data_IF_039861780725
#
_entry.id   IF_039861780725
#
_cell.length_a   1.000
_cell.length_b   1.000
_cell.length_c   1.000
_cell.angle_alpha   90.00
_cell.angle_beta   90.00
_cell.angle_gamma   90.00
#
_symmetry.space_group_name_H-M   'P 1'
#
loop_
_entity.id
_entity.type
_entity.pdbx_description
1 polymer ?
#
# COMPACT_ATOMS: atom_id res chain seq x y z
N UNK A 1 18.31 2.69 -27.63
CA UNK A 1 18.30 1.93 -25.95
C UNK A 1 17.52 3.38 -25.48
N UNK A 2 16.59 3.78 -24.87
CA UNK A 2 16.14 5.06 -23.99
C UNK A 2 16.86 5.65 -23.00
N UNK A 3 17.36 6.72 -22.36
CA UNK A 3 17.99 7.78 -21.87
C UNK A 3 17.26 7.95 -20.48
N UNK A 4 15.59 7.57 -20.29
CA UNK A 4 15.14 7.46 -19.19
C UNK A 4 14.02 6.61 -18.83
N UNK A 5 13.37 5.72 -18.42
CA UNK A 5 12.58 4.78 -18.73
C UNK A 5 11.68 5.14 -16.99
N UNK A 6 10.28 5.17 -17.08
CA UNK A 6 9.50 5.82 -16.34
C UNK A 6 7.61 4.66 -16.14
N UNK A 7 7.37 4.70 -15.07
CA UNK A 7 6.10 3.51 -15.25
C UNK A 7 4.95 4.25 -14.78
N UNK A 8 4.31 4.52 -15.59
CA UNK A 8 2.69 5.01 -15.38
C UNK A 8 1.76 4.17 -15.27
N UNK A 9 0.64 4.88 -14.77
CA UNK A 9 -0.81 4.12 -14.49
C UNK A 9 -1.76 4.71 -14.79
N UNK A 10 -2.20 4.93 -13.86
CA UNK A 10 -3.65 5.97 -13.54
C UNK A 10 -3.98 7.15 -13.40
N UNK A 11 -2.23 7.49 -13.14
CA UNK A 11 -2.18 8.97 -13.54
C UNK A 11 -2.78 9.97 -11.94
N UNK A 12 -2.69 9.09 -11.10
CA UNK A 12 -3.40 9.60 -9.15
C UNK A 12 -2.08 10.48 -8.69
N UNK A 13 -0.68 10.53 -9.42
CA UNK A 13 0.02 11.22 -8.64
C UNK A 13 0.06 12.79 -8.72
N UNK A 14 0.14 13.84 -7.95
CA UNK A 14 0.27 15.40 -8.58
C UNK A 14 1.33 15.66 -8.58
N UNK A 15 2.52 15.09 -9.14
CA UNK A 15 3.88 15.35 -9.34
C UNK A 15 4.27 14.73 -10.68
N UNK A 16 5.92 14.78 -10.76
CA UNK A 16 6.06 15.09 -12.22
C UNK A 16 7.17 13.34 -11.97
N UNK A 17 6.56 12.54 -11.09
CA UNK A 17 7.65 10.97 -11.20
C UNK A 17 7.27 10.58 -12.40
N UNK A 18 6.36 10.36 -12.86
CA UNK A 18 5.84 9.45 -14.41
C UNK A 18 6.23 9.57 -15.59
N UNK A 19 6.86 11.68 -15.47
CA UNK A 19 7.55 11.80 -16.40
C UNK A 19 8.99 11.48 -16.57
N UNK A 20 9.25 11.08 -18.01
CA UNK A 20 10.88 10.88 -18.08
C UNK A 20 11.50 12.09 -18.25
N UNK A 21 12.97 12.14 -17.90
CA UNK A 21 13.54 13.53 -17.62
C UNK A 21 14.24 13.93 -19.26
N UNK A 22 14.35 13.14 -20.01
CA UNK A 22 14.58 13.37 -21.46
C UNK A 22 13.48 13.10 -22.27
N UNK A 23 12.56 14.34 -22.92
CA UNK A 23 11.29 14.40 -23.67
C UNK A 23 11.85 13.72 -24.86
N UNK A 24 12.53 13.48 -25.48
CA UNK A 24 13.27 13.10 -26.60
C UNK A 24 13.35 11.60 -26.91
N UNK A 25 14.23 11.44 -25.73
CA UNK A 25 14.63 10.00 -25.94
C UNK A 25 14.18 8.95 -24.41
N UNK A 26 13.08 9.60 -23.74
CA UNK A 26 12.86 8.90 -23.04
C UNK A 26 11.42 8.05 -22.85
N UNK A 27 10.87 7.21 -21.92
CA UNK A 27 10.49 5.95 -22.49
C UNK A 27 9.02 5.97 -21.32
N UNK A 28 8.16 5.71 -21.33
CA UNK A 28 6.97 5.81 -20.41
C UNK A 28 6.54 4.13 -20.45
N UNK A 29 6.55 3.45 -19.47
CA UNK A 29 6.01 2.00 -19.95
C UNK A 29 4.45 1.95 -19.40
N UNK A 30 3.36 2.13 -19.77
CA UNK A 30 1.71 1.59 -19.21
C UNK A 30 2.04 0.59 -18.09
N UNK A 31 1.43 0.59 -17.17
CA UNK A 31 1.48 -0.86 -16.17
C UNK A 31 0.52 -1.42 -16.12
N UNK A 32 -1.07 -0.79 -16.65
CA UNK A 32 -2.63 -1.59 -16.81
C UNK A 32 -2.65 -2.92 -16.70
N UNK A 33 -1.80 -3.26 -17.49
CA UNK A 33 -1.99 -4.92 -18.07
C UNK A 33 -1.64 -5.33 -16.92
N UNK A 34 -0.68 -4.93 -16.20
CA UNK A 34 0.18 -6.03 -15.29
C UNK A 34 -0.72 -6.23 -14.10
N UNK A 35 -1.68 -6.60 -14.03
CA UNK A 35 -2.67 -7.08 -12.85
C UNK A 35 -3.14 -7.94 -12.32
N UNK A 36 -2.00 -9.57 -12.68
CA UNK A 36 -2.23 -10.69 -12.09
C UNK A 36 -2.45 -10.28 -10.13
N UNK A 37 -2.82 -11.54 -9.92
CA UNK A 37 -3.03 -11.65 -8.06
C UNK A 37 -2.65 -13.24 -7.97
N UNK A 38 -1.94 -13.18 -7.39
CA UNK A 38 -1.51 -15.17 -6.63
C UNK A 38 -1.88 -14.57 -5.05
N UNK A 39 -3.09 -15.33 -4.56
CA UNK A 39 -2.95 -15.23 -2.92
C UNK A 39 -2.15 -16.97 -2.74
N UNK A 40 -1.38 -16.52 -1.79
CA UNK A 40 -0.60 -17.43 -1.35
C UNK A 40 -0.97 -17.69 -0.12
N UNK A 41 -1.62 -18.94 0.29
CA UNK A 41 -2.52 -19.32 1.18
C UNK A 41 -1.41 -20.56 2.00
N UNK A 42 -1.05 -20.18 3.40
CA UNK A 42 -0.02 -21.11 3.67
C UNK A 42 -1.12 -23.01 4.34
N UNK A 43 -0.69 -23.38 4.05
CA UNK A 43 -1.08 -25.30 4.16
C UNK A 43 -1.65 -25.01 5.59
N UNK A 44 -3.15 -24.57 6.04
CA UNK A 44 -3.42 -25.13 7.81
C UNK A 44 -3.29 -26.26 7.89
N UNK A 45 -2.18 -25.98 8.78
CA UNK A 45 -2.40 -27.17 9.67
C UNK A 45 -3.70 -27.08 10.73
N UNK A 46 -4.47 -28.33 11.00
CA UNK A 46 -5.12 -28.02 11.29
C UNK A 46 -5.14 -27.65 12.67
N UNK A 47 -5.87 -26.46 13.35
CA UNK A 47 -5.29 -25.58 14.80
C UNK A 47 -6.61 -24.94 14.92
N UNK A 48 -7.62 -25.68 15.70
CA UNK A 48 -8.87 -25.22 16.18
C UNK A 48 -8.52 -24.16 17.33
N UNK A 49 -7.69 -23.76 18.28
CA UNK A 49 -7.06 -22.98 18.51
C UNK A 49 -5.55 -22.37 18.43
N UNK A 50 -5.20 -22.20 17.09
CA UNK A 50 -4.10 -21.60 16.63
C UNK A 50 -4.40 -20.12 16.87
N UNK A 51 -3.79 -19.39 18.22
CA UNK A 51 -3.81 -18.03 17.96
C UNK A 51 -2.08 -17.13 17.19
N UNK A 52 -1.78 -18.43 16.52
CA UNK A 52 -0.33 -17.74 15.52
C UNK A 52 0.01 -19.00 14.23
N UNK A 53 -1.09 -18.61 13.45
CA UNK A 53 -0.81 -19.12 11.73
C UNK A 53 -0.04 -18.16 11.43
N UNK A 54 0.71 -18.78 10.55
CA UNK A 54 0.98 -18.20 9.32
C UNK A 54 0.60 -16.81 8.63
N UNK A 55 1.10 -15.73 8.31
CA UNK A 55 0.26 -14.62 7.96
C UNK A 55 -0.23 -15.30 6.27
N UNK A 56 -1.67 -14.82 6.38
CA UNK A 56 -2.01 -14.70 4.54
C UNK A 56 -1.32 -14.11 3.93
N UNK A 57 -1.04 -14.39 2.84
CA UNK A 57 -0.28 -13.33 1.58
C UNK A 57 -0.81 -13.05 0.35
N UNK A 58 -0.31 -11.67 -0.27
CA UNK A 58 -0.73 -11.94 -1.34
C UNK A 58 0.40 -11.31 -2.59
N UNK A 59 0.64 -11.92 -3.55
CA UNK A 59 1.56 -10.93 -4.96
C UNK A 59 0.52 -10.75 -5.44
N UNK A 60 0.64 -9.92 -6.20
CA UNK A 60 -0.02 -8.79 -6.74
C UNK A 60 1.16 -8.17 -7.92
N UNK A 61 0.56 -7.94 -9.30
CA UNK A 61 1.33 -7.34 -10.09
C UNK A 61 1.19 -5.71 -9.68
N UNK A 62 2.32 -5.06 -9.93
CA UNK A 62 1.78 -3.46 -9.76
C UNK A 62 0.99 -2.17 -10.28
N UNK A 63 0.15 -3.18 -11.47
CA UNK A 63 -0.32 -2.32 -12.39
C UNK A 63 -2.01 -2.62 -11.65
N UNK A 64 -2.36 -3.71 -11.20
CA UNK A 64 -3.72 -3.42 -10.58
C UNK A 64 -3.85 -2.15 -9.43
N UNK A 65 -5.46 -1.95 -9.62
CA UNK A 65 -6.03 -1.31 -9.58
C UNK A 65 -6.11 -1.49 -7.77
N UNK A 66 -6.11 -0.56 -6.44
CA UNK A 66 -5.95 -0.93 -5.02
C UNK A 66 -7.70 -1.47 -4.43
N UNK A 67 -8.59 -0.93 -5.31
CA UNK A 67 -9.91 -1.37 -5.58
C UNK A 67 -10.09 -3.02 -6.09
N UNK A 68 -9.37 -3.41 -7.33
CA UNK A 68 -9.76 -4.98 -7.75
C UNK A 68 -8.74 -5.53 -6.78
N UNK A 69 -7.80 -5.11 -6.18
CA UNK A 69 -7.17 -5.70 -5.31
C UNK A 69 -8.03 -6.50 -4.27
N UNK A 70 -8.43 -5.06 -3.32
CA UNK A 70 -9.05 -5.70 -1.95
C UNK A 70 -10.29 -6.50 -2.42
N UNK A 71 -10.88 -6.30 -3.81
CA UNK A 71 -12.24 -7.14 -4.18
C UNK A 71 -11.60 -8.51 -4.35
N UNK A 72 -10.51 -8.55 -5.06
CA UNK A 72 -10.50 -10.16 -5.22
C UNK A 72 -9.64 -11.20 -3.84
N UNK A 73 -9.15 -10.13 -2.61
CA UNK A 73 -8.87 -10.42 -1.54
C UNK A 73 -10.59 -11.38 -0.65
N UNK A 74 -11.34 -9.93 -0.60
CA UNK A 74 -12.88 -10.13 0.05
C UNK A 74 -13.63 -11.28 -1.02
N UNK A 75 -13.28 -11.40 -1.88
CA UNK A 75 -13.95 -13.01 -2.49
C UNK A 75 -13.40 -14.19 -1.70
N UNK A 76 -12.24 -14.30 -1.56
CA UNK A 76 -11.48 -14.85 -0.43
C UNK A 76 -11.80 -15.09 1.35
N UNK A 77 -12.32 -14.27 2.08
CA UNK A 77 -12.73 -13.90 2.97
C UNK A 77 -10.93 -13.38 3.48
N UNK A 78 -10.85 -12.27 2.98
CA UNK A 78 -9.51 -12.16 3.12
C UNK A 78 -9.59 -10.50 3.29
N UNK A 79 -8.46 -9.46 3.49
CA UNK A 79 -8.41 -7.93 3.34
C UNK A 79 -7.17 -7.37 3.30
N UNK A 80 -6.82 -6.44 2.89
CA UNK A 80 -5.55 -5.64 3.09
C UNK A 80 -6.06 -5.45 5.09
N UNK A 81 -4.63 -4.99 5.71
CA UNK A 81 -4.84 -4.67 7.16
C UNK A 81 -5.36 -3.24 6.91
N UNK A 82 -5.21 -2.45 6.31
CA UNK A 82 -5.07 -1.02 5.81
C UNK A 82 -6.61 -0.95 4.52
N UNK A 83 -7.60 -0.33 4.38
CA UNK A 83 -8.43 -0.36 3.54
C UNK A 83 -7.45 0.52 2.99
N UNK A 84 -7.67 0.72 1.74
CA UNK A 84 -6.83 1.78 0.09
C UNK A 84 -7.92 3.17 0.66
N UNK A 85 -7.71 4.27 0.57
CA UNK A 85 -8.03 5.60 0.70
C UNK A 85 -8.65 6.07 -0.51
N UNK A 86 -8.63 5.13 -1.32
CA UNK A 86 -9.07 5.25 -2.89
C UNK A 86 -9.04 4.11 -3.86
N UNK A 87 -9.83 3.80 -4.42
CA UNK A 87 -10.09 2.63 -5.47
C UNK A 87 -9.12 2.96 -7.12
N UNK A 88 -8.51 3.75 -7.23
CA UNK A 88 -8.29 3.97 -8.48
C UNK A 88 -6.59 4.36 -8.62
N UNK A 89 -6.24 4.27 -7.30
CA UNK A 89 -4.35 4.23 -7.70
C UNK A 89 -4.16 2.38 -7.49
N UNK A 90 -2.88 2.64 -8.67
CA UNK A 90 -2.55 0.94 -8.26
C UNK A 90 -1.52 0.48 -7.26
N UNK A 91 -1.51 -0.64 -7.13
CA UNK A 91 -0.23 -1.10 -6.34
C UNK A 91 0.83 -0.94 -6.45
N UNK A 92 1.59 -0.14 -7.74
CA UNK A 92 2.70 0.17 -7.80
C UNK A 92 2.87 1.53 -7.62
N UNK A 93 2.05 2.53 -7.67
CA UNK A 93 2.06 3.59 -7.60
C UNK A 93 1.86 4.12 -6.03
N UNK A 94 1.02 2.84 -5.41
CA UNK A 94 0.91 3.11 -4.01
C UNK A 94 1.96 2.87 -2.89
N UNK A 95 2.91 1.71 -3.15
CA UNK A 95 4.11 1.04 -2.96
C UNK A 95 5.09 2.61 -3.12
N UNK A 96 5.43 2.86 -4.29
CA UNK A 96 6.70 3.63 -4.83
C UNK A 96 6.31 4.89 -4.11
N UNK A 97 5.20 5.58 -3.98
CA UNK A 97 4.93 6.49 -3.22
C UNK A 97 4.26 6.60 -1.54
N UNK A 98 4.50 5.55 -0.85
CA UNK A 98 4.25 5.24 0.66
C UNK A 98 2.86 5.54 1.23
N UNK A 99 2.01 5.16 0.08
CA UNK A 99 0.21 5.42 0.39
C UNK A 99 -0.29 4.24 1.41
N UNK A 100 -0.61 5.73 2.31
CA UNK A 100 -1.27 5.07 3.76
C UNK A 100 -2.88 5.59 3.70
N UNK A 101 -3.43 5.01 5.01
CA UNK A 101 -4.77 5.34 5.27
C UNK A 101 -4.78 4.92 6.76
N UNK A 102 -5.75 5.86 7.33
CA UNK A 102 -6.16 5.55 8.83
C UNK A 102 -4.66 5.36 10.13
N UNK A 103 -3.70 5.63 9.73
CA UNK A 103 -2.76 6.31 10.45
C UNK A 103 -1.40 5.19 9.96
N UNK A 104 -1.71 4.56 9.08
CA UNK A 104 -0.69 3.22 8.49
C UNK A 104 -0.62 2.88 6.81
N UNK A 105 0.30 2.56 6.55
CA UNK A 105 1.58 2.81 5.40
C UNK A 105 1.17 1.18 4.75
N UNK A 106 0.59 1.21 3.13
CA UNK A 106 0.84 -0.02 2.90
C UNK A 106 2.01 -0.66 3.37
N UNK A 107 3.01 -0.03 3.26
CA UNK A 107 5.12 -0.41 3.07
C UNK A 107 4.25 -1.12 4.10
N UNK A 108 4.23 -1.10 5.89
CA UNK A 108 4.09 -1.51 7.00
C UNK A 108 4.60 -3.41 6.61
N UNK A 109 2.72 -3.29 5.37
CA UNK A 109 2.45 -4.83 5.23
C UNK A 109 3.20 -5.53 4.05
N UNK A 110 4.83 -4.68 3.79
CA UNK A 110 4.80 -4.81 2.43
C UNK A 110 5.94 -6.60 2.72
N UNK A 111 6.05 -7.53 1.95
CA UNK A 111 6.85 -8.75 2.27
C UNK A 111 7.99 -8.58 1.43
N UNK A 112 7.51 -8.32 0.13
CA UNK A 112 8.39 -8.50 -0.97
C UNK A 112 8.61 -7.09 -2.06
N UNK A 113 9.37 -6.81 -2.51
CA UNK A 113 9.17 -5.94 -4.22
C UNK A 113 9.59 -6.76 -5.04
N UNK A 114 9.65 -6.97 -6.34
CA UNK A 114 9.89 -7.13 -7.23
C UNK A 114 10.17 -5.99 -8.25
N UNK A 115 11.77 -5.66 -8.72
CA UNK A 115 11.60 -5.00 -9.83
C UNK A 115 12.18 -5.36 -11.28
N UNK A 116 12.25 -4.33 -12.03
CA UNK A 116 12.97 -4.67 -13.81
C UNK A 116 13.91 -3.60 -13.17
N UNK A 117 15.46 -4.15 -13.12
CA UNK A 117 16.57 -2.69 -12.92
C UNK A 117 16.93 -1.97 -14.38
N UNK A 118 17.62 -1.44 -14.19
CA UNK A 118 18.26 -0.38 -15.73
C UNK A 118 18.72 -1.40 -16.51
N UNK A 119 19.64 -2.53 -16.08
CA UNK A 119 20.31 -3.82 -16.96
C UNK A 119 19.11 -4.64 -17.50
N UNK A 120 18.22 -4.19 -16.98
CA UNK A 120 16.81 -5.46 -17.53
C UNK A 120 16.37 -6.29 -16.46
N UNK A 121 17.54 -6.79 -16.01
CA UNK A 121 17.30 -7.82 -15.08
C UNK A 121 16.91 -7.44 -13.36
N UNK A 122 15.77 -8.95 -13.78
CA UNK A 122 14.80 -8.78 -12.08
C UNK A 122 15.29 -8.60 -10.92
N UNK A 123 15.31 -8.31 -9.95
CA UNK A 123 15.38 -8.39 -8.55
C UNK A 123 14.24 -7.92 -8.07
N UNK A 124 14.65 -9.16 -6.72
CA UNK A 124 13.04 -8.97 -5.63
C UNK A 124 13.84 -8.67 -4.07
N UNK A 125 13.35 -7.85 -3.69
CA UNK A 125 13.93 -7.60 -2.74
C UNK A 125 12.85 -7.97 -1.31
N UNK A 126 13.36 -8.83 -0.43
CA UNK A 126 12.57 -9.19 0.51
C UNK A 126 12.59 -8.40 1.87
N UNK A 127 11.69 -8.17 2.96
CA UNK A 127 11.64 -7.77 4.62
C UNK A 127 12.50 -8.81 4.63
N UNK A 128 13.53 -8.01 5.46
CA UNK A 128 14.55 -8.22 6.68
C UNK A 128 16.01 -8.03 6.06
N UNK A 129 16.28 -7.81 4.33
CA UNK A 129 17.27 -7.63 3.02
C UNK A 129 17.62 -5.72 4.00
N UNK A 130 18.80 -5.86 3.93
CA UNK A 130 19.74 -3.77 4.00
C UNK A 130 18.45 -3.26 3.14
N UNK A 131 18.15 -3.71 2.06
CA UNK A 131 17.42 -2.78 0.90
C UNK A 131 16.46 -2.74 1.04
N UNK A 132 15.77 -3.17 1.90
CA UNK A 132 14.13 -3.40 1.83
C UNK A 132 13.12 -2.13 2.05
N UNK A 133 13.72 -1.50 2.89
CA UNK A 133 13.56 -0.05 3.68
C UNK A 133 13.05 0.72 2.57
N UNK A 134 14.97 1.08 1.91
CA UNK A 134 14.48 1.76 0.61
C UNK A 134 13.77 0.91 -0.68
N UNK A 135 13.97 0.05 -0.58
CA UNK A 135 12.44 -0.63 -1.64
C UNK A 135 10.94 -0.31 -1.55
N UNK A 136 10.69 -0.25 -0.11
CA UNK A 136 9.72 -0.27 0.03
C UNK A 136 8.79 1.32 -0.05
N UNK A 137 9.94 2.17 -0.29
CA UNK A 137 9.58 3.30 -0.69
C UNK A 137 9.98 3.87 -1.62
N UNK A 138 10.38 4.28 -2.63
CA UNK A 138 11.17 4.40 -3.79
C UNK A 138 11.18 5.08 -4.92
N UNK A 139 10.25 6.11 -4.76
CA UNK A 139 9.56 7.04 -5.83
C UNK A 139 9.83 6.78 -7.01
N UNK A 140 9.20 4.92 -7.67
CA UNK A 140 9.84 4.72 -8.57
C UNK A 140 11.49 5.22 -9.47
N UNK A 141 12.64 4.82 -8.34
CA UNK A 141 13.64 5.73 -8.40
C UNK A 141 14.79 4.45 -8.71
N UNK A 142 14.36 3.33 -8.20
CA UNK A 142 14.99 2.11 -7.88
C UNK A 142 15.11 0.65 -9.03
N UNK A 143 13.97 1.11 -9.70
CA UNK A 143 13.39 0.95 -11.17
C UNK A 143 12.22 0.57 -11.28
N UNK A 144 11.14 -0.31 -12.22
CA UNK A 144 10.50 -0.42 -12.27
C UNK A 144 9.33 -1.52 -11.65
N UNK A 145 8.43 -1.00 -9.90
CA UNK A 145 7.90 -2.64 -10.08
C UNK A 145 6.98 -2.88 -10.29
N UNK A 146 7.23 -4.57 -10.87
CA UNK A 146 6.35 -5.68 -11.14
C UNK A 146 5.58 -5.72 -10.50
N UNK A 147 5.44 -6.19 -9.12
CA UNK A 147 5.33 -6.85 -8.14
C UNK A 147 5.30 -6.60 -7.04
N UNK A 148 4.69 -7.00 -5.88
CA UNK A 148 4.86 -6.66 -4.41
C UNK A 148 3.89 -7.99 -3.81
N UNK A 149 4.51 -8.62 -2.73
CA UNK A 149 4.05 -9.15 -1.62
C UNK A 149 3.74 -8.56 -0.54
N UNK A 150 2.75 -8.63 0.03
CA UNK A 150 1.55 -8.07 0.84
C UNK A 150 1.37 -9.29 2.12
N UNK A 151 0.96 -9.10 3.20
CA UNK A 151 0.33 -9.63 4.48
C UNK A 151 -0.63 -9.14 4.41
N UNK A 152 -1.86 -10.52 4.54
CA UNK A 152 -2.96 -9.89 4.32
C UNK A 152 -3.95 -10.60 5.66
N UNK A 153 -4.71 -10.34 5.79
CA UNK A 153 -5.92 -10.51 7.14
C UNK A 153 -6.98 -10.80 6.83
N UNK A 154 -7.72 -12.16 7.65
CA UNK A 154 -9.07 -12.60 7.31
C UNK A 154 -9.83 -11.45 7.34
N UNK A 155 -11.02 -11.13 7.04
CA UNK A 155 -11.70 -10.16 6.33
C UNK A 155 -12.41 -10.01 8.02
N UNK A 156 -12.78 -9.21 8.60
CA UNK A 156 -13.48 -8.14 9.23
C UNK A 156 -14.35 -7.16 9.15
N UNK A 157 -15.54 -7.38 9.72
CA UNK A 157 -16.50 -5.67 9.85
C UNK A 157 -15.91 -4.94 10.40
N UNK A 158 -15.88 -3.93 9.26
CA UNK A 158 -15.46 -2.59 9.92
C UNK A 158 -16.14 -1.24 10.65
N UNK A 159 -16.46 -0.84 11.97
CA UNK A 159 -17.71 -0.09 12.22
C UNK A 159 -16.94 1.73 12.28
N UNK A 160 -17.42 2.59 11.58
CA UNK A 160 -17.16 3.54 11.12
C UNK A 160 -18.21 4.79 11.69
N UNK A 161 -17.90 6.37 12.21
CA UNK A 161 -18.71 7.07 12.29
C UNK A 161 -17.78 8.31 12.18
N UNK A 162 -18.88 9.04 11.71
CA UNK A 162 -18.04 10.46 11.44
C UNK A 162 -18.93 11.58 12.25
N UNK A 163 -18.37 11.95 12.81
CA UNK A 163 -18.79 13.80 13.71
C UNK A 163 -18.07 14.85 13.60
N UNK A 164 -18.94 15.98 13.45
CA UNK A 164 -18.73 17.58 12.66
C UNK A 164 -18.53 17.98 14.46
N UNK A 165 -17.64 18.23 14.34
CA UNK A 165 -16.94 19.39 15.98
C UNK A 165 -16.42 20.24 15.29
N UNK A 166 -16.89 21.33 16.36
CA UNK A 166 -16.45 23.13 15.86
C UNK A 166 -14.83 22.63 15.98
N UNK A 167 -14.20 23.99 14.87
CA UNK A 167 -12.67 23.84 15.68
C UNK A 167 -12.20 23.94 16.95
N UNK A 168 -11.89 23.49 17.33
CA UNK A 168 -11.52 24.67 18.71
C UNK A 168 -10.53 25.51 18.90
N UNK A 169 -10.59 25.98 20.51
CA UNK A 169 -9.57 26.74 20.77
C UNK A 169 -8.38 25.92 20.75
N UNK A 170 -7.37 27.21 20.78
CA UNK A 170 -5.37 26.30 20.38
C UNK A 170 -5.71 25.34 21.43
N UNK A 171 -6.15 26.11 22.79
CA UNK A 171 -5.63 24.68 24.11
C UNK A 171 -6.34 23.45 23.89
N UNK A 172 -7.95 23.51 23.13
CA UNK A 172 -8.46 22.70 22.98
C UNK A 172 -7.81 21.56 22.17
N UNK A 173 -7.01 22.07 20.90
CA UNK A 173 -6.03 21.65 20.26
C UNK A 173 -5.47 20.30 20.68
N UNK A 174 -4.54 20.70 21.81
CA UNK A 174 -3.81 19.66 22.70
C UNK A 174 -4.13 18.66 22.77
N UNK A 175 -5.21 18.67 23.65
CA UNK A 175 -6.21 18.19 24.35
C UNK A 175 -6.85 16.46 23.04
N UNK A 176 -7.17 17.35 21.81
CA UNK A 176 -7.48 16.48 21.06
C UNK A 176 -6.47 15.68 20.34
N UNK A 177 -5.18 16.14 20.73
CA UNK A 177 -4.09 15.80 19.90
C UNK A 177 -3.45 14.70 20.50
N UNK A 178 -3.20 14.55 21.86
CA UNK A 178 -2.87 13.43 22.95
C UNK A 178 -3.99 12.48 22.34
N UNK A 179 -4.95 12.82 22.42
CA UNK A 179 -5.77 11.79 22.15
C UNK A 179 -5.96 11.01 20.89
N UNK A 180 -5.65 11.44 19.81
CA UNK A 180 -5.49 11.19 18.58
C UNK A 180 -4.16 10.06 18.78
N UNK A 181 -2.80 11.07 19.00
CA UNK A 181 -1.44 10.27 19.50
C UNK A 181 -2.06 9.33 20.38
N UNK A 182 -2.61 8.67 21.30
CA UNK A 182 -2.92 7.72 22.09
C UNK A 182 -3.71 6.94 21.54
N UNK A 183 -4.54 7.24 20.59
CA UNK A 183 -4.94 6.31 19.58
C UNK A 183 -4.16 5.48 18.09
N UNK A 184 -3.34 6.01 17.82
CA UNK A 184 -2.64 5.68 17.02
C UNK A 184 -1.21 4.83 17.63
N UNK A 185 -1.06 5.14 18.89
CA UNK A 185 0.14 3.60 19.61
C UNK A 185 -0.85 2.71 20.06
N UNK A 186 -2.28 2.91 19.88
CA UNK A 186 -2.68 1.55 20.64
C UNK A 186 -3.19 0.33 19.12
N UNK A 187 -2.72 -0.62 19.65
CA UNK A 187 -3.37 -1.73 18.73
C UNK A 187 -4.85 -2.15 18.10
N UNK A 188 -5.76 -1.16 19.11
CA UNK A 188 -7.09 -1.23 18.36
C UNK A 188 -7.49 -0.25 17.31
N UNK A 189 -6.32 0.51 17.10
CA UNK A 189 -7.42 1.91 16.32
C UNK A 189 -6.90 1.37 15.16
N UNK A 190 -7.03 0.22 14.42
CA UNK A 190 -7.51 -0.03 12.95
C UNK A 190 -8.78 -0.25 13.16
N UNK A 191 -9.64 0.73 12.75
CA UNK A 191 -10.84 0.68 12.54
C UNK A 191 -12.09 1.65 13.37
N UNK A 192 -11.81 2.40 14.05
CA UNK A 192 -13.19 2.79 15.34
C UNK A 192 -13.74 4.37 14.89
N UNK A 193 -12.61 5.43 14.25
CA UNK A 193 -13.72 6.49 14.73
C UNK A 193 -12.28 7.35 13.41
N UNK A 194 -13.22 7.67 12.39
CA UNK A 194 -12.66 9.09 11.75
C UNK A 194 -13.12 10.59 12.16
N UNK A 195 -12.22 11.45 12.37
CA UNK A 195 -12.91 13.04 12.56
C UNK A 195 -12.21 13.70 11.95
N UNK A 196 -13.69 14.71 11.10
CA UNK A 196 -13.21 15.64 10.32
C UNK A 196 -13.71 16.89 11.20
N UNK A 197 -12.10 17.77 10.98
CA UNK A 197 -12.46 19.16 11.28
C UNK A 197 -12.66 19.72 10.52
N UNK A 198 -13.50 20.70 10.14
CA UNK A 198 -13.99 21.69 9.14
C UNK A 198 -13.84 22.98 9.68
N UNK A 199 -13.15 23.56 8.74
CA UNK A 199 -13.41 25.40 8.96
C UNK A 199 -14.16 26.37 8.90
#
# INVERSE_FOLDING_TARGET
>A
KHSSVRAAATGHSFNFFACPADEKNGAVIDMIAFKKVEVVVPPRAKCEDCADGEPFEVKAEAGIKMGQLQNTLLARGLTLRVPPGNSAYTLGGCIATGCHNLGQSHAQDLLAVTFVLHNGTIREVKRGEPDFYAAAVSLGRLGIILSATLEVLPYRSLQWAAEQLPMPETVGVWKILKNMTTRQLSRETVGNKLVFYLA
#
